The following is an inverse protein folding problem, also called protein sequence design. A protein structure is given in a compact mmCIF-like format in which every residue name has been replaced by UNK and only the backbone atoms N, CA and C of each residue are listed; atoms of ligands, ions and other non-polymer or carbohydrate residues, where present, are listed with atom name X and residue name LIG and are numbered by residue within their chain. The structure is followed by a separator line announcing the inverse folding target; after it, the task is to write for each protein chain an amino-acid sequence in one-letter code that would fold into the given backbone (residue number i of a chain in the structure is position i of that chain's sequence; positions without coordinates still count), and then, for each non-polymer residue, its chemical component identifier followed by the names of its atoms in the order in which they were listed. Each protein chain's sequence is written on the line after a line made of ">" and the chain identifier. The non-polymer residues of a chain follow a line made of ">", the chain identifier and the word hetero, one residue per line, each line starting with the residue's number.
data_IF_527600292374
#
_entry.id   IF_527600292374
#
_cell.length_a   1.000
_cell.length_b   1.000
_cell.length_c   1.000
_cell.angle_alpha   90.00
_cell.angle_beta   90.00
_cell.angle_gamma   90.00
#
_symmetry.space_group_name_H-M   'P 1'
#
loop_
_entity.id
_entity.type
_entity.pdbx_description
1 polymer ?
#
# COMPACT_ATOMS: atom_id res chain seq x y z
N UNK A 1 9.18 0.39 -2.10
CA UNK A 1 9.46 1.49 -1.19
C UNK A 1 10.16 0.19 -0.12
N UNK A 2 11.45 0.90 0.85
CA UNK A 2 12.29 0.10 1.86
C UNK A 2 11.76 0.46 2.95
N UNK A 3 11.61 0.02 3.85
CA UNK A 3 11.08 -0.11 5.33
C UNK A 3 11.61 1.27 6.35
N UNK A 4 12.77 1.23 6.04
CA UNK A 4 13.42 2.61 6.64
C UNK A 4 13.28 3.85 6.55
N UNK A 5 12.63 3.98 4.82
CA UNK A 5 11.87 4.87 4.54
C UNK A 5 10.60 5.86 5.23
N UNK A 6 10.06 4.60 5.37
CA UNK A 6 8.52 4.61 5.51
C UNK A 6 8.43 4.64 7.13
N UNK A 7 9.84 4.48 7.89
CA UNK A 7 10.11 5.01 9.42
C UNK A 7 9.78 6.58 9.73
N UNK A 8 10.69 7.15 9.02
CA UNK A 8 10.93 8.51 8.93
C UNK A 8 9.68 9.46 8.83
N UNK A 9 8.73 8.91 8.12
CA UNK A 9 7.25 9.49 8.21
C UNK A 9 6.48 9.79 9.55
N UNK A 10 5.91 10.81 9.40
CA UNK A 10 5.00 10.92 10.68
C UNK A 10 4.38 9.97 10.81
N UNK A 11 3.29 9.83 11.80
CA UNK A 11 1.64 8.94 11.91
C UNK A 11 0.64 9.09 10.76
N UNK A 12 0.27 10.79 10.88
CA UNK A 12 -0.16 11.50 9.65
C UNK A 12 -0.12 11.34 8.22
N UNK A 13 0.85 11.43 7.73
CA UNK A 13 1.59 10.78 6.64
C UNK A 13 1.70 9.19 6.35
N UNK A 14 1.69 8.43 6.87
CA UNK A 14 1.54 7.20 7.04
C UNK A 14 -0.02 7.15 6.72
N UNK A 15 -1.05 7.74 7.66
CA UNK A 15 -2.58 7.43 7.04
C UNK A 15 -2.65 8.16 5.75
N UNK A 16 -2.30 9.24 5.59
CA UNK A 16 -2.44 9.72 3.90
C UNK A 16 -2.02 8.74 2.91
N UNK A 17 -1.13 8.06 3.06
CA UNK A 17 -0.17 7.35 2.15
C UNK A 17 -0.76 5.93 1.97
N UNK A 18 -1.53 5.22 3.35
CA UNK A 18 -2.59 4.01 3.33
C UNK A 18 -3.62 4.37 2.45
N UNK A 19 -4.53 5.34 2.46
CA UNK A 19 -5.32 5.56 1.89
C UNK A 19 -5.03 6.03 0.22
N UNK A 20 -3.83 6.34 -0.56
CA UNK A 20 -3.58 6.19 -1.22
C UNK A 20 -3.21 4.97 -2.08
N UNK A 21 -2.62 3.86 -1.53
CA UNK A 21 -2.52 2.66 -1.25
C UNK A 21 -3.87 1.34 -0.99
N UNK A 22 -4.80 2.15 -0.82
CA UNK A 22 -5.91 1.70 -1.00
C UNK A 22 -6.76 1.84 -2.23
N UNK A 23 -6.49 3.02 -2.75
CA UNK A 23 -7.08 3.58 -4.17
C UNK A 23 -6.46 2.93 -5.52
N UNK A 24 -5.01 2.77 -4.69
CA UNK A 24 -4.07 1.70 -6.02
C UNK A 24 -4.87 0.69 -6.19
N UNK A 25 -4.97 -0.10 -4.90
CA UNK A 25 -5.85 -1.31 -4.98
C UNK A 25 -6.81 -1.89 -5.24
N UNK A 26 -7.59 -0.64 -5.28
CA UNK A 26 -9.05 -0.52 -5.77
C UNK A 26 -9.37 -0.48 -7.69
N UNK A 27 -8.00 0.24 -7.71
CA UNK A 27 -7.73 0.49 -9.32
C UNK A 27 -7.17 -0.60 -10.27
N UNK A 28 -6.41 -1.52 -9.27
CA UNK A 28 -5.95 -3.16 -9.83
C UNK A 28 -6.94 -3.84 -9.86
N UNK A 29 -7.58 -3.67 -8.28
CA UNK A 29 -8.98 -4.76 -8.59
C UNK A 29 -9.64 -4.56 -9.89
N UNK A 30 -10.13 -3.48 -10.21
CA UNK A 30 -10.88 -2.92 -11.15
C UNK A 30 -10.25 -3.29 -12.30
N UNK A 31 -8.93 -3.08 -13.01
CA UNK A 31 -8.03 -3.73 -13.96
C UNK A 31 -8.44 -5.11 -14.18
N UNK A 32 -8.06 -5.62 -13.20
CA UNK A 32 -7.99 -7.36 -12.69
C UNK A 32 -9.60 -7.47 -13.46
N UNK A 33 -10.88 -7.23 -12.78
CA UNK A 33 -12.58 -7.31 -13.24
C UNK A 33 -12.34 -6.90 -14.50
N UNK A 34 -11.67 -5.79 -15.27
CA UNK A 34 -12.22 -6.22 -16.78
C UNK A 34 -11.94 -6.87 -17.76
N UNK A 35 -10.59 -7.90 -17.07
CA UNK A 35 -9.92 -8.64 -17.88
C UNK A 35 -8.78 -8.44 -18.84
N UNK A 36 -8.29 -7.04 -18.48
CA UNK A 36 -6.98 -6.48 -18.60
C UNK A 36 -5.92 -7.55 -17.97
N UNK A 37 -5.28 -7.79 -18.45
CA UNK A 37 -4.11 -8.12 -17.61
C UNK A 37 -3.04 -7.43 -16.73
N UNK A 38 -3.38 -7.45 -15.63
CA UNK A 38 -3.16 -6.30 -14.40
C UNK A 38 -1.36 -7.15 -14.43
N UNK A 39 -0.59 -6.13 -14.32
CA UNK A 39 0.80 -6.37 -14.14
C UNK A 39 0.79 -6.79 -12.72
N UNK A 40 1.13 -8.60 -12.71
CA UNK A 40 0.39 -9.15 -11.15
C UNK A 40 1.45 -9.21 -10.43
N UNK A 41 2.41 -8.71 -10.47
CA UNK A 41 3.51 -7.99 -9.37
C UNK A 41 2.95 -6.77 -8.52
N UNK A 42 2.19 -5.52 -9.19
CA UNK A 42 1.89 -4.32 -8.28
C UNK A 42 1.09 -5.10 -7.48
N UNK A 43 -0.21 -5.88 -7.96
CA UNK A 43 -1.07 -6.57 -6.92
C UNK A 43 -0.24 -7.02 -5.53
N UNK A 44 0.56 -8.10 -5.70
CA UNK A 44 1.64 -7.99 -4.47
C UNK A 44 2.68 -6.78 -3.85
N UNK A 45 3.22 -6.16 -4.83
CA UNK A 45 3.53 -4.77 -4.14
C UNK A 45 3.04 -4.12 -3.46
N UNK A 46 1.56 -3.48 -3.72
CA UNK A 46 0.11 -2.47 -3.00
C UNK A 46 0.46 -3.29 -2.04
N UNK A 47 0.07 -4.95 -1.64
CA UNK A 47 -0.28 -5.44 -0.19
C UNK A 47 0.33 -6.03 0.29
N UNK A 48 2.13 -5.69 0.19
CA UNK A 48 3.05 -5.74 1.14
C UNK A 48 3.26 -4.34 1.33
N UNK A 49 3.03 -3.12 0.88
CA UNK A 49 3.10 -1.47 1.15
C UNK A 49 2.02 -1.61 2.42
N UNK A 50 0.93 -1.89 1.94
CA UNK A 50 -0.21 -1.77 2.82
C UNK A 50 -0.02 -2.66 4.47
N UNK A 51 0.53 -3.51 4.50
CA UNK A 51 1.01 -4.72 5.84
C UNK A 51 2.28 -3.92 6.24
N UNK A 52 2.97 -3.25 5.57
CA UNK A 52 4.32 -2.47 6.47
C UNK A 52 3.91 -0.99 6.77
N UNK A 53 2.67 -0.53 5.89
CA UNK A 53 2.12 0.94 6.67
C UNK A 53 1.86 0.61 7.67
N UNK A 54 0.75 -0.19 7.88
CA UNK A 54 -0.03 -0.91 9.13
C UNK A 54 0.82 -1.79 10.78
N UNK A 55 1.85 -2.27 10.09
CA UNK A 55 2.91 -2.74 11.17
C UNK A 55 3.63 -1.32 11.67
N UNK A 56 3.95 -0.71 11.04
CA UNK A 56 4.72 0.98 11.77
C UNK A 56 3.49 1.52 12.46
N UNK A 57 2.27 1.64 11.65
CA UNK A 57 0.97 2.52 12.73
C UNK A 57 0.88 1.93 13.72
N UNK A 58 0.82 -0.12 14.19
CA UNK A 58 1.01 -0.79 15.25
C UNK A 58 1.43 -1.01 16.27
N UNK A 59 2.88 -0.60 15.62
CA UNK A 59 4.19 -1.24 16.55
C UNK A 59 4.66 0.43 17.50
N UNK A 60 3.40 1.06 17.40
CA UNK A 60 4.26 2.66 17.94
C UNK A 60 3.04 2.42 19.64
N UNK A 61 3.07 1.34 20.15
CA UNK A 61 2.55 0.27 21.35
C UNK A 61 3.49 0.81 22.51
#
# INVERSE_FOLDING_TARGET
>A
MDIKQLREKSADELKAHLTDLRKEQFSLRMQQVTGQLPKTHDTRRVRREIARVKYLLGSTK
#
